data_IF_984228262650
#
_entry.id   IF_984228262650
#
_cell.length_a   1.000
_cell.length_b   1.000
_cell.length_c   1.000
_cell.angle_alpha   90.00
_cell.angle_beta   90.00
_cell.angle_gamma   90.00
#
_symmetry.space_group_name_H-M   'P 1'
#
loop_
_entity.id
_entity.type
_entity.pdbx_description
1 polymer ?
#
# COMPACT_ATOMS: atom_id res chain seq x y z
N UNK A 1 7.53 10.16 -7.71
CA UNK A 1 6.80 9.66 -6.68
C UNK A 1 6.37 8.11 -6.24
N UNK A 2 6.58 7.26 -7.41
CA UNK A 2 6.24 5.66 -7.05
C UNK A 2 7.60 5.26 -6.14
N UNK A 3 9.10 5.33 -6.98
CA UNK A 3 9.77 5.14 -6.07
C UNK A 3 9.87 5.62 -4.77
N UNK A 4 10.12 6.77 -4.38
CA UNK A 4 9.98 7.20 -3.44
C UNK A 4 8.86 6.37 -2.57
N UNK A 5 7.88 6.07 -3.05
CA UNK A 5 6.69 5.11 -2.05
C UNK A 5 7.25 3.97 -1.81
N UNK A 6 7.90 3.42 -2.56
CA UNK A 6 8.72 1.83 -2.67
C UNK A 6 9.36 1.95 -1.68
N UNK A 7 10.98 3.27 -2.17
CA UNK A 7 11.68 2.71 -0.96
C UNK A 7 11.00 3.23 0.67
N UNK A 8 10.27 4.07 0.35
CA UNK A 8 9.76 4.30 2.32
C UNK A 8 9.47 3.17 2.68
N UNK A 9 8.63 2.41 1.86
CA UNK A 9 7.80 1.12 2.14
C UNK A 9 9.38 0.20 2.61
N UNK A 10 10.01 0.01 1.89
CA UNK A 10 10.77 -0.98 2.24
C UNK A 10 11.66 -0.75 3.44
N UNK A 11 12.09 0.48 3.38
CA UNK A 11 12.98 0.74 4.98
C UNK A 11 11.90 0.79 5.99
N UNK A 12 10.48 0.84 5.94
CA UNK A 12 9.42 0.67 6.85
C UNK A 12 9.65 2.20 7.56
N UNK A 13 9.84 3.22 6.72
CA UNK A 13 9.93 4.80 6.98
C UNK A 13 8.88 5.11 6.86
N UNK A 14 7.82 5.30 8.30
CA UNK A 14 6.43 6.15 8.04
C UNK A 14 6.55 7.61 7.98
N UNK A 15 6.96 8.05 8.67
CA UNK A 15 7.40 9.21 8.58
C UNK A 15 7.78 9.93 6.70
N UNK A 16 8.36 9.23 5.85
CA UNK A 16 8.60 9.04 4.67
C UNK A 16 7.56 9.02 3.62
N UNK A 17 7.03 7.85 3.85
CA UNK A 17 5.55 7.91 3.58
C UNK A 17 4.51 8.75 3.85
N UNK A 18 4.45 9.08 5.16
CA UNK A 18 3.02 9.97 5.51
C UNK A 18 3.32 11.43 4.70
N UNK A 19 4.68 11.76 4.74
CA UNK A 19 5.28 13.04 3.55
C UNK A 19 4.61 12.60 2.56
N UNK A 20 4.35 11.81 1.47
CA UNK A 20 3.98 11.73 0.47
C UNK A 20 2.33 11.87 0.56
N UNK A 21 1.48 11.73 1.34
CA UNK A 21 -0.02 12.17 1.36
C UNK A 21 -0.37 13.30 1.71
N UNK A 22 -1.95 13.47 1.14
CA UNK A 22 -2.68 14.69 2.10
C UNK A 22 -2.87 14.88 3.53
N UNK A 23 -3.32 16.09 3.61
CA UNK A 23 -3.70 15.62 4.75
C UNK A 23 -5.57 14.81 5.24
N UNK A 24 -6.09 15.21 4.08
CA UNK A 24 -7.22 14.63 3.90
C UNK A 24 -7.06 13.07 3.06
N UNK A 25 -6.37 12.53 2.70
CA UNK A 25 -5.59 11.25 2.47
C UNK A 25 -6.99 10.19 2.89
N UNK A 26 -7.41 9.78 1.38
CA UNK A 26 -8.39 8.21 1.85
C UNK A 26 -7.44 7.03 1.38
N UNK A 27 -7.42 6.35 2.47
CA UNK A 27 -6.73 4.85 2.07
C UNK A 27 -7.70 3.91 2.17
N UNK A 28 -8.08 3.08 0.58
CA UNK A 28 -8.69 1.54 1.03
C UNK A 28 -7.73 0.62 0.38
N UNK A 29 -7.76 0.16 1.61
CA UNK A 29 -6.78 -0.73 2.20
C UNK A 29 -7.22 -2.40 1.45
N UNK A 30 -8.19 -2.38 1.37
CA UNK A 30 -9.43 -3.70 0.73
C UNK A 30 -10.60 -3.27 0.25
N UNK A 31 -10.91 -3.85 -1.00
CA UNK A 31 -12.23 -3.52 -1.81
C UNK A 31 -13.64 -3.95 -0.71
N UNK A 32 -13.92 -2.91 -0.64
CA UNK A 32 -15.50 -2.76 0.21
C UNK A 32 -15.16 -2.64 1.83
N UNK A 33 -13.90 -2.12 2.29
CA UNK A 33 -13.73 -1.78 3.67
C UNK A 33 -13.97 0.13 3.32
N UNK A 34 -14.16 -0.29 4.61
CA UNK A 34 -14.73 1.06 5.10
C UNK A 34 -12.88 2.15 5.02
N UNK A 35 -12.72 3.14 4.51
CA UNK A 35 -11.46 3.91 4.32
C UNK A 35 -10.96 4.20 5.41
N UNK A 36 -9.63 4.32 5.18
CA UNK A 36 -8.56 5.23 6.39
C UNK A 36 -8.77 6.49 6.18
N UNK A 37 -9.14 7.51 6.60
CA UNK A 37 -9.23 9.04 6.22
C UNK A 37 -8.01 9.54 7.29
N UNK A 38 -7.02 10.25 6.39
CA UNK A 38 -6.10 10.86 7.21
C UNK A 38 -4.84 10.22 7.80
N UNK A 39 -3.26 10.90 7.27
CA UNK A 39 -2.34 10.44 8.07
C UNK A 39 -2.06 9.52 9.05
N UNK A 40 -2.79 10.21 10.26
CA UNK A 40 -2.14 9.25 11.65
C UNK A 40 -2.75 7.92 11.56
N UNK A 41 -3.78 7.49 10.99
CA UNK A 41 -4.70 6.23 10.50
C UNK A 41 -4.15 5.52 9.96
N UNK A 42 -3.26 6.17 8.88
CA UNK A 42 -2.87 5.52 7.76
C UNK A 42 -1.24 4.98 8.65
N UNK A 43 -0.57 6.15 9.62
CA UNK A 43 0.20 5.48 10.39
C UNK A 43 0.10 4.73 11.17
N UNK A 44 -0.56 4.40 11.43
CA UNK A 44 -1.34 3.35 12.80
C UNK A 44 -1.25 1.55 12.10
N UNK A 45 -2.01 2.24 10.92
CA UNK A 45 -2.43 0.91 9.95
C UNK A 45 -0.64 0.44 9.17
N UNK A 46 0.18 0.88 8.98
CA UNK A 46 1.66 0.67 8.88
C UNK A 46 2.14 0.02 10.13
N UNK A 47 2.07 0.90 10.97
CA UNK A 47 3.09 0.50 12.67
C UNK A 47 2.58 -1.30 12.71
N UNK A 48 1.30 -1.45 12.82
CA UNK A 48 0.49 -2.94 12.95
C UNK A 48 0.80 -3.80 12.15
N UNK A 49 1.06 -3.08 10.64
CA UNK A 49 1.20 -4.59 9.50
C UNK A 49 2.87 -4.40 9.60
N UNK A 50 3.86 -3.33 9.90
CA UNK A 50 5.03 -3.57 9.69
C UNK A 50 5.47 -4.53 11.15
N UNK A 51 4.74 -4.37 12.70
CA UNK A 51 4.75 -5.21 13.81
C UNK A 51 4.40 -6.32 13.32
N UNK A 52 3.75 -7.03 12.72
CA UNK A 52 3.57 -8.73 12.30
C UNK A 52 4.04 -9.29 10.94
N UNK A 53 4.55 -8.53 10.20
CA UNK A 53 5.52 -8.73 9.01
C UNK A 53 7.06 -8.63 9.30
N UNK A 54 7.30 -9.39 8.53
CA UNK A 54 9.65 -9.63 8.28
C UNK A 54 9.28 -9.65 7.12
N UNK A 55 10.22 -9.30 6.08
CA UNK A 55 11.18 -9.45 5.04
C UNK A 55 9.71 -8.79 4.11
N UNK A 56 9.76 -7.59 4.20
CA UNK A 56 8.78 -7.37 3.11
C UNK A 56 9.38 -7.04 1.58
N UNK A 57 8.23 -7.61 0.78
CA UNK A 57 8.46 -7.05 -0.69
C UNK A 57 7.70 -6.53 -1.35
N UNK A 58 7.94 -5.36 -2.09
CA UNK A 58 7.04 -4.39 -2.71
C UNK A 58 7.01 -4.58 -4.38
N UNK A 59 6.96 -5.11 -5.44
CA UNK A 59 7.31 -5.60 -6.23
C UNK A 59 6.04 -4.94 -7.54
N UNK A 60 6.62 -3.54 -8.49
CA UNK A 60 5.54 -3.30 -9.29
C UNK A 60 5.83 -3.78 -10.66
N UNK A 61 5.03 -4.17 -11.49
CA UNK A 61 5.30 -4.97 -12.99
C UNK A 61 5.05 -4.57 -13.75
N UNK A 62 3.66 -3.79 -13.53
CA UNK A 62 3.40 -2.84 -14.26
C UNK A 62 2.32 -1.49 -14.24
N UNK A 63 2.69 -0.71 -15.01
CA UNK A 63 1.76 0.56 -14.24
C UNK A 63 1.70 1.23 -15.25
N UNK A 64 0.31 2.47 -15.67
CA UNK A 64 -0.08 3.25 -16.21
C UNK A 64 -0.61 4.66 -16.11
N UNK A 65 0.03 5.92 -16.27
CA UNK A 65 -0.59 7.03 -16.65
C UNK A 65 -1.88 7.59 -16.77
N UNK A 66 -3.04 7.71 -15.78
CA UNK A 66 -4.67 7.82 -16.42
C UNK A 66 -4.38 9.44 -16.12
N UNK A 67 -4.29 10.88 -16.33
CA UNK A 67 -4.65 12.03 -15.86
C UNK A 67 -3.63 12.29 -14.53
N UNK A 68 -4.15 12.64 -13.56
CA UNK A 68 -3.91 12.74 -12.25
C UNK A 68 -3.63 11.00 -11.37
N UNK A 69 -3.94 10.60 -12.12
CA UNK A 69 -3.58 8.89 -11.35
C UNK A 69 -2.84 8.04 -11.91
N UNK A 70 -2.37 7.16 -10.90
CA UNK A 70 -1.48 6.16 -11.16
C UNK A 70 -1.96 4.80 -11.48
N UNK A 71 -2.01 3.85 -12.12
CA UNK A 71 -2.72 2.42 -12.06
C UNK A 71 -1.15 1.92 -12.11
N UNK A 72 -1.23 0.47 -10.97
CA UNK A 72 0.05 -0.13 -10.86
C UNK A 72 -0.97 -1.46 -10.77
N UNK A 73 -0.38 -2.36 -11.17
CA UNK A 73 -0.56 -4.08 -10.72
C UNK A 73 0.95 -4.68 -10.73
N UNK A 74 0.97 -5.68 -9.58
CA UNK A 74 2.12 -5.96 -9.03
C UNK A 74 1.92 -6.93 -7.75
N UNK A 75 2.82 -7.68 -6.98
CA UNK A 75 2.61 -8.26 -5.67
C UNK A 75 3.36 -7.82 -4.52
N UNK A 76 2.52 -7.98 -3.37
CA UNK A 76 3.55 -7.57 -2.02
C UNK A 76 4.39 -9.49 -1.51
N UNK A 77 4.82 -8.89 -0.68
CA UNK A 77 4.99 -10.39 0.21
C UNK A 77 5.80 -10.18 1.58
N UNK A 78 5.12 -11.12 2.56
CA UNK A 78 6.25 -10.41 3.68
C UNK A 78 6.08 -12.04 4.73
N UNK A 79 6.67 -12.58 5.55
CA UNK A 79 6.55 -13.63 6.56
C UNK A 79 5.69 -12.98 7.46
N UNK A 80 4.79 -13.47 7.79
CA UNK A 80 4.19 -13.57 9.09
C UNK A 80 4.72 -14.34 10.37
N UNK A 81 4.79 -12.85 11.34
CA UNK A 81 5.82 -13.66 12.12
C UNK A 81 5.33 -14.43 13.17
N UNK A 82 4.12 -14.38 13.43
CA UNK A 82 3.55 -15.29 14.36
C UNK A 82 3.12 -16.54 13.79
N UNK A 83 2.90 -16.98 12.27
CA UNK A 83 2.83 -18.69 11.78
C UNK A 83 3.86 -19.21 11.24
N UNK A 84 5.15 -17.63 10.71
CA UNK A 84 6.41 -18.12 10.10
C UNK A 84 5.84 -18.15 8.58
N UNK A 85 4.84 -18.12 8.27
CA UNK A 85 4.31 -18.27 6.53
C UNK A 85 4.90 -17.10 5.92
N UNK A 86 4.95 -17.44 4.49
CA UNK A 86 5.86 -16.09 3.54
C UNK A 86 4.02 -16.27 2.66
N UNK A 87 3.59 -15.03 2.87
CA UNK A 87 2.50 -14.94 2.61
C UNK A 87 2.73 -13.53 1.17
N UNK A 88 1.89 -14.12 0.20
CA UNK A 88 2.02 -13.20 -1.24
C UNK A 88 0.44 -12.57 -1.59
N UNK A 89 0.57 -11.67 -1.91
CA UNK A 89 -0.49 -10.81 -2.60
C UNK A 89 -0.22 -10.50 -3.84
N UNK A 90 -0.74 -10.97 -4.74
CA UNK A 90 -1.25 -9.92 -6.29
C UNK A 90 -2.08 -9.09 -5.80
N UNK A 91 -2.06 -7.81 -6.37
CA UNK A 91 -2.96 -6.96 -6.46
C UNK A 91 -2.75 -5.44 -7.56
N UNK A 92 -3.94 -4.88 -7.94
CA UNK A 92 -3.51 -3.79 -8.46
C UNK A 92 -4.17 -2.58 -7.41
N UNK A 93 -3.11 -1.27 -7.93
CA UNK A 93 -3.67 -0.30 -7.28
C UNK A 93 -4.12 1.22 -8.04
N UNK A 94 -4.51 1.77 -7.67
CA UNK A 94 -4.66 3.46 -8.13
C UNK A 94 -4.42 4.64 -7.06
N UNK A 95 -3.64 5.15 -7.29
CA UNK A 95 -3.02 6.07 -6.04
C UNK A 95 -3.37 7.82 -7.53
N UNK A 96 -4.99 8.23 -6.74
CA UNK A 96 -5.25 9.51 -7.50
C UNK A 96 -3.97 10.77 -6.33
N UNK A 97 -3.02 11.95 -7.49
CA UNK A 97 -2.97 12.74 -7.09
C UNK A 97 -3.29 14.30 -7.01
N UNK A 98 -2.78 14.58 -6.02
CA UNK A 98 -3.49 16.32 -5.84
C UNK A 98 -2.26 16.96 -5.17
N UNK A 99 -1.80 18.21 -6.21
CA UNK A 99 -0.77 18.97 -5.91
C UNK A 99 0.71 18.35 -5.69
N UNK A 100 0.91 17.23 -6.33
CA UNK A 100 2.19 16.17 -5.93
C UNK A 100 1.81 15.04 -5.04
N UNK A 101 1.01 15.09 -4.47
CA UNK A 101 0.85 14.08 -3.04
C UNK A 101 -0.61 13.32 -3.31
N UNK A 102 -0.60 12.02 -2.65
CA UNK A 102 -1.65 11.05 -2.69
C UNK A 102 -2.67 11.80 -1.81
N UNK A 103 -3.89 11.87 -2.87
CA UNK A 103 -5.17 12.01 -1.81
C UNK A 103 -6.38 10.87 -1.96
N UNK A 104 -6.13 10.26 -2.50
CA UNK A 104 -6.88 8.79 -2.80
C UNK A 104 -6.33 7.93 -2.79
N UNK A 105 -5.94 6.70 -2.87
CA UNK A 105 -5.08 5.47 -2.89
C UNK A 105 -6.10 4.19 -2.39
N UNK A 106 -6.27 3.04 -3.58
CA UNK A 106 -7.22 2.60 -3.35
C UNK A 106 -5.93 1.28 -3.65
N UNK A 107 -6.57 0.08 -3.14
CA UNK A 107 -5.88 -1.46 -3.40
C UNK A 107 -6.99 -2.16 -3.97
N UNK A 108 -6.46 -3.11 -4.63
CA UNK A 108 -7.50 -4.43 -4.95
C UNK A 108 -6.53 -5.96 -4.50
N UNK A 109 -7.23 -6.45 -3.86
CA UNK A 109 -6.64 -7.73 -4.30
C UNK A 109 -6.99 -8.78 -3.64
N UNK A 110 -6.82 -9.66 -4.21
CA UNK A 110 -7.69 -11.49 -3.54
C UNK A 110 -7.22 -11.78 -1.65
N UNK A 111 -8.33 -11.62 -1.32
CA UNK A 111 -8.07 -12.32 0.75
C UNK A 111 -8.73 -13.85 0.13
N UNK A 112 -8.08 -14.61 1.07
CA UNK A 112 -8.07 -16.27 1.10
C UNK A 112 -7.55 -17.07 -0.02
N UNK A 113 -7.87 -17.97 -0.08
CA UNK A 113 -7.46 -19.03 -0.62
C UNK A 113 -7.80 -18.61 -2.13
N UNK A 114 -6.90 -19.09 -3.48
CA UNK A 114 -6.85 -19.09 -5.04
C UNK A 114 -8.44 -20.41 -5.18
N UNK A 115 -9.46 -20.05 -5.56
CA UNK A 115 -10.27 -21.01 -6.33
C UNK A 115 -8.85 -21.96 -7.05
N UNK A 116 -8.62 -23.27 -6.92
CA UNK A 116 -7.86 -23.91 -7.98
C UNK A 116 -8.37 -24.66 -9.32
#
# INVERSE_FOLDING_TARGET
MLQALQDANDRRDRAAVLALVTPDVEYHYHVGSKPLVGPEKIGRFLDAYWGRSQDPEWHIETWAEAGDKLLVEGHDAYTDIASGERIVNRYMGILEFRDGRIHRWRDYFQLGPVPG
#
